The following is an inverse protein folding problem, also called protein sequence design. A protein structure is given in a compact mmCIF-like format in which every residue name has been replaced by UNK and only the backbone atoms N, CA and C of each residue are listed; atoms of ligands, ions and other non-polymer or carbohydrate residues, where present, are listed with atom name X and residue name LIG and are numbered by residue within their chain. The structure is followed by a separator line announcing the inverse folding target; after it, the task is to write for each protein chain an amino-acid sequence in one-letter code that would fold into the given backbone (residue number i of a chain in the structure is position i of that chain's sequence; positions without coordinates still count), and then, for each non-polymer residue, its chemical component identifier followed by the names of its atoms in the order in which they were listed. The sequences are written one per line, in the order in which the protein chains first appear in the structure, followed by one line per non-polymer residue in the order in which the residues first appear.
data_IF_937346566365
#
_entry.id   IF_937346566365
#
_cell.length_a   1.000
_cell.length_b   1.000
_cell.length_c   1.000
_cell.angle_alpha   90.00
_cell.angle_beta   90.00
_cell.angle_gamma   90.00
#
_symmetry.space_group_name_H-M   'P 1'
#
loop_
_entity.id
_entity.type
_entity.pdbx_description
1 polymer ?
#
# COMPACT_ATOMS: atom_id res chain seq x y z
N UNK A 1 4.24 20.60 -4.83
CA UNK A 1 3.28 21.50 -5.49
C UNK A 1 3.20 21.33 -7.09
N UNK A 2 4.25 21.42 -7.45
CA UNK A 2 4.78 21.04 -9.14
C UNK A 2 4.51 19.73 -9.71
N UNK A 3 4.81 18.92 -9.05
CA UNK A 3 4.80 17.25 -8.98
C UNK A 3 3.01 16.86 -9.01
N UNK A 4 2.36 17.63 -8.38
CA UNK A 4 0.65 17.57 -8.21
C UNK A 4 0.17 18.18 -9.67
N UNK A 5 0.39 18.82 -10.26
CA UNK A 5 -0.23 19.83 -11.22
C UNK A 5 0.57 18.87 -12.26
N UNK A 6 1.24 18.09 -12.24
CA UNK A 6 1.53 16.89 -13.57
C UNK A 6 1.70 16.08 -13.36
N UNK A 7 0.46 15.50 -12.67
CA UNK A 7 0.19 14.34 -12.14
C UNK A 7 1.17 13.37 -11.97
N UNK A 8 2.46 13.08 -11.09
CA UNK A 8 3.63 12.73 -10.64
C UNK A 8 3.78 12.48 -9.45
N UNK A 9 2.78 12.26 -8.40
CA UNK A 9 2.46 11.93 -7.24
C UNK A 9 3.08 10.17 -7.05
N UNK A 10 3.53 10.05 -6.40
CA UNK A 10 3.21 8.65 -5.49
C UNK A 10 2.14 8.44 -4.97
N UNK A 11 1.72 7.29 -4.98
CA UNK A 11 0.31 6.38 -4.87
C UNK A 11 0.79 5.28 -3.56
N UNK A 12 1.88 4.88 -3.49
CA UNK A 12 2.44 3.72 -2.51
C UNK A 12 3.29 4.14 -1.86
N UNK A 13 3.34 3.73 -0.99
CA UNK A 13 4.03 3.98 0.37
C UNK A 13 4.61 2.45 0.92
N UNK A 14 6.24 1.79 0.71
CA UNK A 14 6.03 0.87 0.74
C UNK A 14 7.50 0.68 2.46
N UNK A 15 7.22 -0.15 3.33
CA UNK A 15 8.19 0.13 3.98
C UNK A 15 8.65 -1.49 4.82
N UNK A 16 9.52 -1.44 5.07
CA UNK A 16 10.30 -2.14 6.13
C UNK A 16 9.00 -2.25 7.42
N UNK A 17 9.81 -3.58 7.94
CA UNK A 17 9.43 -3.59 9.38
C UNK A 17 10.14 -3.59 10.31
N UNK A 18 11.41 -4.37 11.05
CA UNK A 18 11.98 -3.95 12.03
C UNK A 18 13.16 -2.70 11.71
N UNK A 19 12.94 -2.07 12.81
CA UNK A 19 13.74 -1.11 12.62
C UNK A 19 13.27 0.47 12.11
N UNK A 20 11.97 -0.37 11.55
CA UNK A 20 11.59 0.56 10.80
C UNK A 20 9.57 1.19 11.41
N UNK A 21 8.91 0.09 11.54
CA UNK A 21 7.53 -0.11 12.04
C UNK A 21 7.40 0.20 13.78
N UNK A 22 9.09 -0.60 14.05
CA UNK A 22 8.97 -0.71 15.64
C UNK A 22 10.79 -0.75 15.67
N UNK A 23 11.42 -0.55 16.92
CA UNK A 23 12.52 -1.03 17.53
C UNK A 23 12.96 -2.49 17.64
N UNK A 24 14.45 -2.43 16.62
CA UNK A 24 14.38 -3.61 17.43
C UNK A 24 14.33 -4.44 16.48
N UNK A 25 14.58 -5.84 16.63
CA UNK A 25 14.33 -6.83 15.13
C UNK A 25 13.52 -8.00 16.14
N UNK A 26 12.30 -8.38 15.41
CA UNK A 26 11.31 -8.96 15.87
C UNK A 26 11.74 -10.95 16.24
N UNK A 27 12.27 -11.00 15.02
CA UNK A 27 12.95 -12.35 15.12
C UNK A 27 13.91 -13.00 16.23
N UNK A 28 14.67 -11.78 17.03
CA UNK A 28 15.40 -11.35 17.95
C UNK A 28 15.05 -11.40 19.10
N UNK A 29 14.14 -10.27 19.56
CA UNK A 29 13.62 -9.68 20.25
C UNK A 29 12.33 -10.35 21.09
N UNK A 30 11.59 -10.88 20.15
CA UNK A 30 10.05 -11.00 20.41
C UNK A 30 9.31 -10.36 20.27
N UNK A 31 8.02 -10.55 20.57
CA UNK A 31 6.87 -9.33 20.62
C UNK A 31 7.17 -8.61 21.96
N UNK A 32 7.68 -8.96 22.84
CA UNK A 32 7.52 -8.43 24.08
C UNK A 32 9.19 -7.40 24.06
N UNK A 33 9.66 -7.83 23.20
CA UNK A 33 11.39 -6.99 23.30
C UNK A 33 11.47 -6.01 22.27
N UNK A 34 10.67 -6.07 21.36
CA UNK A 34 10.79 -5.17 20.59
C UNK A 34 10.04 -3.60 21.51
N UNK A 35 10.37 -2.22 20.35
CA UNK A 35 10.63 -1.03 21.00
C UNK A 35 9.12 -0.21 20.27
N UNK A 36 8.05 -0.10 20.68
CA UNK A 36 6.56 0.14 20.32
C UNK A 36 5.77 0.15 21.30
N UNK A 37 5.49 1.79 21.55
CA UNK A 37 4.00 2.22 22.06
C UNK A 37 4.69 3.69 22.62
N UNK A 38 3.94 4.05 23.81
CA UNK A 38 3.83 5.95 24.48
C UNK A 38 4.83 6.07 24.92
N UNK A 39 5.56 5.04 25.54
CA UNK A 39 6.91 6.04 25.82
C UNK A 39 8.19 5.69 25.18
N UNK A 40 9.21 6.49 24.95
CA UNK A 40 10.55 6.66 24.69
C UNK A 40 11.15 4.87 25.28
N UNK A 41 12.06 4.50 23.87
CA UNK A 41 11.78 5.04 22.41
C UNK A 41 10.60 4.50 21.62
N UNK A 42 9.75 3.73 21.67
CA UNK A 42 8.82 3.07 21.30
C UNK A 42 7.95 4.32 20.89
N UNK A 43 7.75 5.52 21.37
CA UNK A 43 6.83 6.78 21.31
C UNK A 43 7.39 6.75 19.85
N UNK A 44 8.42 6.69 19.62
CA UNK A 44 8.50 7.06 17.55
C UNK A 44 8.25 6.77 16.53
N UNK A 45 7.82 5.22 17.10
CA UNK A 45 7.76 4.52 15.98
C UNK A 45 5.95 4.14 15.60
N UNK A 46 5.80 4.69 17.01
CA UNK A 46 4.19 4.77 17.38
C UNK A 46 3.40 5.91 17.07
N UNK A 47 4.04 7.30 17.12
CA UNK A 47 4.01 7.99 16.05
C UNK A 47 4.19 8.30 15.01
N UNK A 48 5.20 7.47 14.09
CA UNK A 48 5.65 7.23 12.53
C UNK A 48 4.30 6.42 12.14
N UNK A 49 3.57 5.09 13.42
CA UNK A 49 3.16 4.33 12.48
C UNK A 49 1.30 5.60 12.21
N UNK A 50 1.34 6.15 13.24
CA UNK A 50 0.06 7.03 13.05
C UNK A 50 0.17 8.04 11.76
N UNK A 51 1.02 8.39 11.82
CA UNK A 51 1.50 9.08 10.62
C UNK A 51 1.04 8.24 8.91
N UNK A 52 1.48 7.20 9.13
CA UNK A 52 1.17 6.39 8.21
C UNK A 52 -0.21 6.10 7.86
N UNK A 53 -0.86 5.66 9.21
CA UNK A 53 -2.32 5.75 9.12
C UNK A 53 -3.19 6.67 8.19
N UNK A 54 -2.52 8.05 8.85
CA UNK A 54 -3.30 9.36 8.39
C UNK A 54 -2.99 9.28 6.51
N UNK A 55 -2.08 8.82 5.94
CA UNK A 55 -1.75 8.87 4.50
C UNK A 55 -2.63 7.72 3.95
N UNK A 56 -2.91 6.53 4.61
CA UNK A 56 -3.67 5.75 4.24
C UNK A 56 -4.85 6.36 3.61
N UNK A 57 -5.56 6.94 4.85
CA UNK A 57 -6.82 7.40 4.95
C UNK A 57 -6.74 8.92 4.17
N UNK A 58 -5.34 9.37 3.52
CA UNK A 58 -5.83 10.28 2.35
C UNK A 58 -5.78 9.41 1.11
N UNK A 59 -5.69 8.47 1.07
CA UNK A 59 -5.74 6.93 -0.05
C UNK A 59 -4.07 7.08 -0.81
N UNK A 60 -2.97 6.66 0.12
CA UNK A 60 -1.89 6.64 0.12
C UNK A 60 -2.41 5.08 0.09
N UNK A 61 -1.44 4.27 -0.65
CA UNK A 61 -1.33 2.46 -0.70
C UNK A 61 -0.38 1.96 -0.15
N UNK A 62 -0.65 1.45 1.33
CA UNK A 62 0.43 1.15 2.02
C UNK A 62 0.85 -0.75 1.50
N UNK A 63 2.18 -0.91 1.21
CA UNK A 63 2.45 -2.08 1.42
C UNK A 63 3.83 -2.07 1.97
N UNK A 64 3.88 -3.52 2.61
CA UNK A 64 5.23 -4.04 3.31
C UNK A 64 6.06 -5.04 2.81
N UNK A 65 7.47 -4.55 3.07
CA UNK A 65 8.71 -5.23 2.19
C UNK A 65 9.93 -5.56 3.12
N UNK A 66 9.90 -6.83 3.84
CA UNK A 66 11.20 -6.69 4.91
C UNK A 66 11.07 -8.16 4.68
N UNK A 67 12.51 -8.11 4.66
CA UNK A 67 13.28 -9.78 4.93
C UNK A 67 13.13 -10.06 6.53
N UNK A 68 12.24 -11.18 6.80
CA UNK A 68 11.67 -11.38 8.14
C UNK A 68 10.67 -13.17 7.65
N UNK A 69 10.60 -13.51 8.62
CA UNK A 69 9.56 -14.69 9.06
C UNK A 69 8.43 -13.69 9.13
N UNK A 70 7.57 -14.55 7.90
CA UNK A 70 5.82 -13.90 8.00
C UNK A 70 5.08 -13.72 9.24
N UNK A 71 5.63 -14.84 9.92
CA UNK A 71 4.72 -15.49 11.24
C UNK A 71 5.14 -14.34 11.80
N UNK A 72 6.22 -14.16 12.40
CA UNK A 72 6.60 -13.24 13.34
C UNK A 72 5.98 -11.84 13.10
N UNK A 73 6.00 -11.60 11.88
CA UNK A 73 5.36 -10.13 11.63
C UNK A 73 3.98 -10.08 12.02
N UNK A 74 3.70 -11.31 11.52
CA UNK A 74 1.73 -11.14 11.98
C UNK A 74 1.62 -11.34 13.15
N UNK A 75 2.56 -12.10 14.10
CA UNK A 75 2.58 -12.30 15.40
C UNK A 75 2.26 -10.06 16.00
N UNK A 76 2.96 -9.78 15.30
CA UNK A 76 3.23 -8.40 16.09
C UNK A 76 1.95 -7.77 15.43
N UNK A 77 1.16 -7.65 14.21
CA UNK A 77 0.08 -6.98 13.88
C UNK A 77 -0.89 -7.32 14.64
N UNK A 78 -1.02 -8.44 15.38
CA UNK A 78 -1.59 -9.05 15.53
C UNK A 78 -2.32 -9.01 16.81
N UNK A 79 -1.08 -9.07 17.45
CA UNK A 79 -0.95 -9.39 19.47
C UNK A 79 -0.27 -8.05 20.22
N UNK A 80 0.37 -7.40 19.21
CA UNK A 80 1.18 -6.28 20.24
C UNK A 80 0.18 -4.84 20.45
N UNK A 81 -0.18 -4.67 21.44
CA UNK A 81 -1.08 -3.66 22.43
C UNK A 81 -1.30 -2.25 21.51
N UNK A 82 0.10 -1.89 21.05
CA UNK A 82 0.61 -0.65 21.34
C UNK A 82 0.55 -0.49 19.77
N UNK A 83 0.31 -1.70 18.83
CA UNK A 83 0.48 -1.46 16.90
C UNK A 83 -0.49 -0.35 16.53
N UNK A 84 -0.47 0.11 16.01
CA UNK A 84 -1.59 1.51 15.41
C UNK A 84 -1.91 1.00 14.20
N UNK A 85 -0.99 0.79 13.20
CA UNK A 85 -1.04 0.16 11.98
C UNK A 85 -1.71 -1.27 11.68
N UNK A 86 -2.37 -1.56 11.29
CA UNK A 86 -3.19 -2.62 11.35
C UNK A 86 -3.31 -3.27 10.20
N UNK A 87 -3.66 -4.66 10.17
CA UNK A 87 -3.37 -5.50 8.96
C UNK A 87 -4.56 -5.10 7.52
N UNK A 88 -5.51 -4.22 8.11
CA UNK A 88 -6.45 -4.08 7.15
C UNK A 88 -5.85 -2.68 6.32
N UNK A 89 -4.99 -1.87 6.80
CA UNK A 89 -4.09 -0.65 6.03
C UNK A 89 -3.39 -1.28 5.15
N UNK A 90 -2.71 -2.65 5.11
CA UNK A 90 -1.82 -3.01 4.36
C UNK A 90 -2.57 -3.96 3.16
N UNK A 91 -2.04 -2.95 1.91
CA UNK A 91 -2.97 -3.99 0.77
C UNK A 91 -1.73 -5.19 -0.21
N UNK A 92 -0.90 -5.11 0.54
CA UNK A 92 0.29 -6.22 0.07
C UNK A 92 1.34 -6.19 1.05
N UNK A 93 1.91 -6.94 0.98
CA UNK A 93 2.95 -7.72 1.76
C UNK A 93 3.96 -9.08 1.26
N UNK A 94 5.38 -8.52 1.10
CA UNK A 94 6.14 -9.09 1.12
C UNK A 94 7.60 -9.33 2.18
N UNK A 95 7.03 -10.36 2.85
CA UNK A 95 7.92 -10.79 3.67
C UNK A 95 8.69 -11.53 3.56
N UNK A 96 9.40 -12.10 3.29
CA UNK A 96 10.46 -12.89 2.80
C UNK A 96 11.97 -12.90 2.94
N UNK A 97 12.77 -14.21 2.75
CA UNK A 97 14.41 -13.98 2.54
C UNK A 97 14.56 -13.60 1.10
N UNK A 98 13.50 -13.01 -0.24
CA UNK A 98 13.90 -12.25 -0.89
C UNK A 98 15.00 -11.02 -0.78
N UNK A 99 15.63 -10.76 -1.64
CA UNK A 99 15.79 -8.90 -1.72
C UNK A 99 14.93 -8.86 -2.33
N UNK A 100 15.47 -6.83 -1.91
CA UNK A 100 14.18 -6.20 -1.70
C UNK A 100 13.71 -5.39 -3.19
N UNK A 101 14.27 -5.85 -3.88
CA UNK A 101 14.42 -5.36 -5.55
C UNK A 101 13.56 -6.24 -5.97
N UNK A 102 13.71 -7.30 -5.92
CA UNK A 102 12.66 -8.95 -6.38
C UNK A 102 10.80 -8.56 -5.76
N UNK A 103 11.03 -8.14 -4.37
CA UNK A 103 9.99 -8.03 -4.10
C UNK A 103 9.29 -6.81 -4.21
N UNK A 104 10.05 -5.78 -4.42
CA UNK A 104 9.39 -4.60 -5.07
C UNK A 104 8.68 -4.29 -6.00
N UNK A 105 9.58 -5.52 -6.94
CA UNK A 105 9.17 -5.91 -8.45
C UNK A 105 7.74 -6.28 -8.30
N UNK A 106 7.32 -7.62 -7.54
CA UNK A 106 6.49 -8.26 -7.02
C UNK A 106 5.57 -7.86 -6.49
N UNK A 107 5.66 -6.49 -5.29
CA UNK A 107 4.70 -5.27 -4.56
C UNK A 107 4.16 -4.80 -5.86
N UNK A 108 4.58 -4.19 -6.94
CA UNK A 108 3.93 -3.76 -8.07
C UNK A 108 3.35 -4.46 -8.89
N UNK A 109 3.41 -5.72 -9.36
CA UNK A 109 2.89 -6.50 -10.23
C UNK A 109 1.48 -6.96 -9.51
N UNK A 110 1.04 -7.34 -7.80
CA UNK A 110 0.08 -7.80 -7.02
C UNK A 110 -0.60 -6.39 -7.30
N UNK A 111 -0.26 -5.07 -7.12
CA UNK A 111 -0.87 -3.85 -6.98
C UNK A 111 -1.25 -3.54 -8.08
N UNK A 112 -0.54 -3.83 -9.85
CA UNK A 112 -1.16 -3.74 -10.92
C UNK A 112 -0.63 -2.31 -10.91
N UNK A 113 0.56 -1.54 -10.40
CA UNK A 113 1.21 -0.21 -10.54
C UNK A 113 2.67 -0.28 -10.78
N UNK A 114 2.93 1.37 -11.55
CA UNK A 114 4.43 1.41 -11.85
C UNK A 114 5.24 1.20 -10.98
N UNK A 115 6.12 1.23 -11.13
CA UNK A 115 7.41 1.50 -9.89
C UNK A 115 7.48 2.94 -9.79
N UNK A 116 7.44 3.81 -10.61
CA UNK A 116 7.22 5.34 -10.54
C UNK A 116 6.79 5.58 -9.95
N UNK A 117 5.47 5.11 -9.24
CA UNK A 117 4.08 5.64 -8.23
C UNK A 117 4.88 4.65 -6.87
N UNK A 118 5.95 4.21 -6.25
CA UNK A 118 6.50 3.82 -5.27
C UNK A 118 7.17 4.81 -4.45
N UNK A 119 6.91 4.68 -2.90
CA UNK A 119 8.06 5.13 -2.10
C UNK A 119 8.46 3.74 -1.37
N UNK A 120 10.04 3.65 -1.26
CA UNK A 120 10.01 2.78 -0.42
C UNK A 120 11.28 3.58 0.71
N UNK A 121 10.83 2.91 2.37
CA UNK A 121 11.49 3.49 3.16
C UNK A 121 12.07 2.18 4.08
N UNK A 122 13.21 2.38 4.48
CA UNK A 122 14.14 0.95 4.77
C UNK A 122 15.09 2.01 6.02
N UNK A 123 15.20 0.98 6.70
CA UNK A 123 16.22 1.30 8.15
C UNK A 123 17.69 1.06 7.51
N UNK A 124 17.75 0.40 6.42
CA UNK A 124 19.33 -0.27 5.93
C UNK A 124 19.69 0.31 4.69
N UNK A 125 21.24 1.28 5.22
CA UNK A 125 21.62 1.67 3.75
C UNK A 125 22.05 0.92 2.61
N UNK A 126 22.63 -0.27 2.99
CA UNK A 126 22.59 -1.38 1.89
C UNK A 126 21.42 -1.66 0.87
N UNK A 127 20.21 -1.57 1.96
CA UNK A 127 18.60 -2.02 1.00
C UNK A 127 18.21 -0.79 -0.05
N UNK A 128 18.46 0.25 0.91
CA UNK A 128 18.20 1.68 -0.04
C UNK A 128 18.92 1.86 -1.09
N UNK A 129 20.07 1.66 -1.01
CA UNK A 129 21.08 1.63 -1.95
C UNK A 129 21.16 0.91 -3.40
N UNK A 130 21.18 -0.27 -2.78
CA UNK A 130 20.52 -1.31 -4.08
C UNK A 130 19.11 -1.17 -4.14
N UNK A 131 18.19 -0.68 -4.07
CA UNK A 131 17.28 -0.59 -4.03
C UNK A 131 17.61 1.41 -5.52
N UNK A 132 17.91 2.27 -5.31
CA UNK A 132 18.20 3.04 -5.50
C UNK A 132 18.95 2.80 -7.26
N UNK A 133 19.86 1.81 -6.99
CA UNK A 133 21.03 1.23 -8.07
C UNK A 133 19.68 0.32 -9.51
N UNK A 134 19.51 -0.32 -8.68
CA UNK A 134 18.98 -1.99 -9.62
C UNK A 134 16.97 -0.79 -9.78
N UNK A 135 16.42 0.18 -9.23
CA UNK A 135 15.52 0.35 -9.41
C UNK A 135 14.91 2.44 -9.09
N UNK A 136 15.39 2.66 -10.37
CA UNK A 136 15.89 4.28 -10.17
C UNK A 136 14.81 5.10 -9.94
N UNK A 137 13.66 4.26 -11.08
CA UNK A 137 11.89 5.10 -10.98
C UNK A 137 11.41 4.92 -9.18
N UNK A 138 11.98 4.20 -8.32
CA UNK A 138 11.44 4.21 -6.94
C UNK A 138 11.95 4.48 -6.22
N UNK A 139 11.14 5.80 -5.63
CA UNK A 139 11.63 7.02 -4.49
C UNK A 139 12.28 6.10 -3.00
N UNK A 140 13.25 5.75 -2.90
CA UNK A 140 14.75 5.22 -1.77
C UNK A 140 14.61 5.96 -0.65
N UNK A 141 13.76 5.61 0.76
CA UNK A 141 14.56 6.83 1.57
C UNK A 141 14.92 6.11 2.56
N UNK A 142 16.27 6.36 3.25
CA UNK A 142 17.00 5.93 4.24
C UNK A 142 16.26 6.53 5.73
N UNK A 143 15.58 5.79 6.34
CA UNK A 143 15.12 6.11 7.72
C UNK A 143 16.76 6.36 8.72
N UNK A 144 17.07 7.14 9.36
CA UNK A 144 18.39 7.53 10.35
C UNK A 144 17.71 6.47 11.75
N UNK A 145 18.03 5.82 11.50
CA UNK A 145 17.96 4.65 12.95
C UNK A 145 18.48 5.23 13.90
N UNK A 146 19.24 5.81 14.14
CA UNK A 146 20.12 6.01 15.50
C UNK A 146 18.90 7.57 15.74
N UNK A 147 17.96 7.78 15.61
CA UNK A 147 16.96 9.38 15.65
C UNK A 147 15.58 9.10 15.25
N UNK A 148 15.48 8.11 15.75
CA UNK A 148 13.90 7.53 15.06
C UNK A 148 12.97 8.48 15.07
N UNK A 149 13.07 9.38 16.51
CA UNK A 149 12.04 10.65 16.43
C UNK A 149 11.60 11.66 15.21
N UNK A 150 13.12 11.15 14.12
CA UNK A 150 12.58 11.91 13.27
C UNK A 150 11.81 11.59 11.99
N UNK A 151 11.56 9.97 12.16
CA UNK A 151 10.87 9.52 10.80
C UNK A 151 9.39 9.64 10.26
N UNK A 152 8.71 10.41 11.74
CA UNK A 152 7.45 11.14 11.54
C UNK A 152 7.75 12.47 10.59
N UNK A 153 8.37 13.15 10.64
CA UNK A 153 8.83 14.06 10.60
C UNK A 153 9.72 14.24 8.65
N UNK A 154 10.49 12.93 8.75
CA UNK A 154 10.71 12.68 6.86
C UNK A 154 9.84 12.16 5.87
N UNK A 155 8.28 11.41 6.61
CA UNK A 155 6.81 11.43 6.11
C UNK A 155 6.27 12.83 5.85
N UNK A 156 5.96 13.81 6.65
CA UNK A 156 5.58 14.28 6.48
C UNK A 156 5.99 15.58 5.74
N UNK A 157 7.56 16.00 5.59
CA UNK A 157 7.88 16.63 4.50
C UNK A 157 8.17 16.54 3.68
N UNK A 158 7.71 15.18 3.13
CA UNK A 158 7.89 14.36 1.77
C UNK A 158 6.56 15.08 1.06
N UNK A 159 7.21 15.90 0.11
CA UNK A 159 6.04 16.29 -0.98
C UNK A 159 5.53 15.63 -2.13
N UNK A 160 6.44 14.30 -1.80
CA UNK A 160 6.20 13.24 -2.98
C UNK A 160 4.29 12.45 -2.84
N UNK A 161 3.42 13.28 -1.99
CA UNK A 161 2.33 12.34 -1.83
C UNK A 161 1.50 13.50 -1.76
N UNK A 162 2.01 14.66 -2.13
CA UNK A 162 1.07 15.78 -1.59
C UNK A 162 -0.22 15.81 -3.16
N UNK A 163 -1.95 15.99 -2.74
CA UNK A 163 -2.67 15.81 -3.79
C UNK A 163 -2.91 17.40 -3.54
N UNK A 164 -3.81 17.55 -4.76
CA UNK A 164 -4.48 19.10 -4.86
C UNK A 164 -6.13 19.37 -4.44
N UNK A 165 -6.57 17.88 -4.77
CA UNK A 165 -7.88 17.61 -4.28
C UNK A 165 -8.12 16.13 -3.70
N UNK A 166 -8.69 16.07 -2.80
CA UNK A 166 -8.90 14.50 -2.10
C UNK A 166 -10.36 14.13 -2.42
N UNK A 167 -10.25 12.88 -3.58
CA UNK A 167 -12.08 12.45 -3.90
C UNK A 167 -12.70 11.60 -3.10
N UNK A 168 -13.67 11.02 -3.00
CA UNK A 168 -14.02 9.93 -2.27
C UNK A 168 -13.47 8.78 -2.57
N UNK A 169 -13.42 8.55 -4.31
CA UNK A 169 -12.36 7.83 -4.65
C UNK A 169 -11.00 7.44 -4.07
N UNK A 170 -10.43 8.56 -4.03
CA UNK A 170 -9.12 8.54 -3.20
C UNK A 170 -8.70 7.94 -1.57
N UNK A 171 -10.02 8.30 -1.42
CA UNK A 171 -9.78 7.63 0.20
C UNK A 171 -10.07 6.25 0.21
N UNK A 172 -10.38 5.49 -1.18
CA UNK A 172 -11.64 4.40 -1.15
C UNK A 172 -10.10 3.52 -1.40
N UNK A 173 -9.45 4.25 -2.10
CA UNK A 173 -8.35 3.55 -3.20
C UNK A 173 -7.27 2.05 -1.96
N UNK A 174 -6.99 2.84 -0.80
CA UNK A 174 -6.44 1.26 0.05
C UNK A 174 -6.74 -0.07 0.22
N UNK A 175 -8.35 0.19 0.30
CA UNK A 175 -9.57 -0.54 0.61
C UNK A 175 -9.41 -1.42 -0.41
N UNK A 176 -9.52 -0.27 -2.27
CA UNK A 176 -10.18 -1.39 -3.36
C UNK A 176 -8.54 -2.32 -3.42
N UNK A 177 -7.53 -1.71 -3.40
CA UNK A 177 -6.17 -2.69 -4.02
C UNK A 177 -5.80 -3.61 -3.11
N UNK A 178 -6.01 -3.41 -1.83
CA UNK A 178 -6.55 -4.55 -1.08
C UNK A 178 -7.28 -6.05 -1.54
N UNK A 179 -8.58 -5.46 -1.80
CA UNK A 179 -9.50 -6.09 -2.29
C UNK A 179 -9.02 -6.69 -3.94
N UNK A 180 -8.71 -5.86 -4.82
CA UNK A 180 -7.79 -6.38 -5.86
C UNK A 180 -6.86 -7.56 -5.75
N UNK A 181 -5.64 -7.26 -4.79
CA UNK A 181 -4.74 -8.39 -4.32
C UNK A 181 -5.24 -9.72 -3.85
N UNK A 182 -5.88 -9.41 -2.87
CA UNK A 182 -6.92 -10.54 -2.66
C UNK A 182 -7.38 -11.12 -3.38
N UNK A 183 -8.28 -10.90 -4.38
CA UNK A 183 -8.98 -11.55 -5.70
C UNK A 183 -7.85 -12.40 -6.30
N UNK A 184 -6.93 -11.36 -6.69
CA UNK A 184 -5.24 -12.22 -7.36
C UNK A 184 -4.96 -13.25 -6.61
N UNK A 185 -4.51 -13.33 -5.80
CA UNK A 185 -4.08 -14.45 -4.68
C UNK A 185 -5.16 -15.56 -4.56
N UNK A 186 -6.45 -15.23 -4.50
CA UNK A 186 -7.55 -16.33 -4.53
C UNK A 186 -7.47 -17.16 -6.35
N UNK A 187 -7.12 -16.36 -7.02
CA UNK A 187 -7.22 -16.80 -8.00
C UNK A 187 -6.22 -17.60 -8.58
N UNK A 188 -5.12 -17.40 -8.11
CA UNK A 188 -3.68 -18.12 -8.63
C UNK A 188 -3.60 -19.30 -7.57
N UNK A 189 -4.57 -19.54 -6.39
CA UNK A 189 -4.76 -20.62 -5.87
C UNK A 189 -5.41 -21.46 -5.86
N UNK A 190 -6.67 -21.18 -6.93
CA UNK A 190 -7.97 -21.96 -7.28
C UNK A 190 -7.58 -22.89 -8.42
N UNK A 191 -7.62 -24.38 -8.16
CA UNK A 191 -7.73 -25.56 -8.67
C UNK A 191 -8.52 -25.03 -10.24
N UNK A 192 -9.44 -24.83 -10.55
CA UNK A 192 -10.52 -24.19 -11.60
C UNK A 192 -10.90 -23.01 -10.97
N UNK A 193 -11.50 -22.60 -12.73
CA UNK A 193 -12.07 -21.17 -13.01
C UNK A 193 -13.50 -21.21 -12.23
N UNK A 194 -14.30 -22.49 -11.82
CA UNK A 194 -15.74 -22.33 -11.30
C UNK A 194 -15.54 -22.35 -9.92
N UNK A 195 -14.53 -23.17 -9.62
CA UNK A 195 -14.19 -23.00 -7.86
C UNK A 195 -14.09 -21.33 -7.89
N UNK A 196 -13.19 -20.95 -8.24
CA UNK A 196 -13.16 -19.51 -8.27
C UNK A 196 -14.35 -18.30 -8.47
N UNK A 197 -14.89 -18.89 -9.66
CA UNK A 197 -15.96 -17.67 -9.41
C UNK A 197 -16.87 -17.78 -8.36
N UNK A 198 -17.20 -19.18 -8.03
CA UNK A 198 -18.07 -19.30 -7.10
C UNK A 198 -17.40 -18.76 -5.53
N UNK A 199 -16.30 -19.03 -5.58
CA UNK A 199 -15.52 -18.17 -4.30
C UNK A 199 -15.63 -17.23 -3.89
N UNK A 200 -16.32 -16.20 -4.76
CA UNK A 200 -16.03 -14.42 -5.01
C UNK A 200 -17.29 -14.04 -4.20
N UNK A 201 -18.41 -14.77 -4.50
CA UNK A 201 -19.69 -14.91 -4.19
C UNK A 201 -20.29 -13.63 -4.98
N UNK A 202 -20.05 -13.24 -6.05
CA UNK A 202 -20.81 -12.15 -6.82
C UNK A 202 -21.66 -12.09 -7.03
N UNK A 203 -22.85 -11.43 -6.77
CA UNK A 203 -24.34 -10.65 -7.34
C UNK A 203 -24.08 -9.88 -8.20
N UNK A 204 -25.05 -9.92 -9.24
CA UNK A 204 -25.40 -9.10 -10.22
C UNK A 204 -26.56 -8.36 -9.98
N UNK A 205 -26.76 -7.26 -9.68
CA UNK A 205 -27.95 -6.56 -10.14
C UNK A 205 -28.11 -5.69 -11.47
N UNK A 206 -29.10 -6.22 -12.17
CA UNK A 206 -29.42 -5.75 -13.58
C UNK A 206 -30.31 -5.20 -13.65
N UNK A 207 -30.24 -3.29 -14.11
CA UNK A 207 -31.44 -2.46 -13.82
C UNK A 207 -31.37 -1.57 -15.23
N UNK A 208 -32.59 -1.05 -15.67
CA UNK A 208 -32.43 -0.42 -16.70
C UNK A 208 -31.82 1.00 -16.39
N UNK A 209 -31.25 1.75 -17.38
CA UNK A 209 -30.51 2.83 -16.79
C UNK A 209 -32.02 4.00 -16.64
N UNK A 210 -31.59 4.65 -15.69
CA UNK A 210 -32.78 5.84 -15.24
C UNK A 210 -32.25 7.57 -15.17
N UNK A 211 -32.57 8.09 -15.13
CA UNK A 211 -32.30 9.43 -15.29
C UNK A 211 -31.33 9.83 -14.54
N UNK A 212 -30.82 8.96 -13.21
CA UNK A 212 -30.10 8.93 -12.28
C UNK A 212 -28.42 8.54 -12.36
N UNK A 213 -28.73 6.99 -13.13
CA UNK A 213 -27.66 6.37 -13.05
C UNK A 213 -27.11 6.66 -14.95
N UNK A 214 -27.97 7.35 -15.78
CA UNK A 214 -27.34 7.54 -16.87
C UNK A 214 -25.73 8.68 -16.90
N UNK A 215 -25.61 9.43 -15.91
CA UNK A 215 -24.27 10.20 -15.83
C UNK A 215 -23.28 9.55 -15.69
N UNK A 216 -23.37 8.63 -14.66
CA UNK A 216 -22.82 7.42 -14.31
C UNK A 216 -22.14 6.49 -15.50
N UNK A 217 -22.69 5.69 -16.36
CA UNK A 217 -22.99 5.22 -17.35
C UNK A 217 -22.13 6.04 -18.27
N UNK A 218 -22.18 6.87 -18.33
CA UNK A 218 -21.97 7.85 -19.63
C UNK A 218 -20.24 7.93 -18.96
N UNK A 219 -20.13 8.49 -18.14
CA UNK A 219 -18.81 8.36 -17.70
C UNK A 219 -17.95 7.30 -17.87
N UNK A 220 -18.35 5.97 -17.47
CA UNK A 220 -17.39 4.60 -17.37
C UNK A 220 -17.53 4.33 -19.16
N UNK A 221 -18.49 4.25 -20.01
CA UNK A 221 -18.33 4.41 -20.86
C UNK A 221 -17.27 5.20 -21.69
N UNK A 222 -17.21 6.28 -21.16
CA UNK A 222 -15.51 7.21 -21.58
C UNK A 222 -14.24 6.66 -20.84
N UNK A 223 -14.63 5.99 -20.17
CA UNK A 223 -12.77 5.80 -19.10
C UNK A 223 -12.48 4.59 -19.59
N UNK A 224 -13.72 3.33 -19.46
CA UNK A 224 -13.34 1.77 -19.96
C UNK A 224 -13.38 1.37 -21.72
N UNK A 225 -12.63 0.43 -21.64
CA UNK A 225 -13.17 -0.14 -22.93
C UNK A 225 -12.89 -1.75 -22.64
N UNK A 226 -13.01 -2.40 -21.26
CA UNK A 226 -13.48 -3.54 -20.83
C UNK A 226 -14.77 -3.16 -20.78
N UNK A 227 -15.45 -4.58 -20.92
CA UNK A 227 -17.18 -4.77 -21.08
C UNK A 227 -18.08 -4.06 -21.88
N UNK A 228 -17.46 -2.84 -22.76
CA UNK A 228 -17.98 -2.06 -23.66
C UNK A 228 -17.57 -2.65 -25.08
N UNK A 229 -18.80 -3.56 -25.63
CA UNK A 229 -18.47 -4.52 -26.84
C UNK A 229 -18.23 -3.24 -28.30
N UNK A 230 -19.16 -2.31 -27.83
CA UNK A 230 -18.91 -2.10 -29.57
C UNK A 230 -18.18 -0.11 -28.99
N UNK A 231 -17.52 -0.16 -28.29
CA UNK A 231 -16.68 1.07 -27.61
C UNK A 231 -17.08 2.44 -28.43
N UNK A 232 -19.17 2.28 -27.93
CA UNK A 232 -19.60 3.73 -28.06
C UNK A 232 -19.24 4.73 -26.96
N UNK A 233 -19.35 5.42 -27.19
CA UNK A 233 -19.11 6.46 -25.52
C UNK A 233 -20.05 7.50 -25.81
N UNK A 234 -20.84 7.51 -24.86
CA UNK A 234 -22.33 8.46 -24.95
C UNK A 234 -22.02 9.36 -23.58
N UNK A 235 -22.08 10.42 -24.27
CA UNK A 235 -23.23 11.48 -23.02
C UNK A 235 -24.03 11.73 -22.43
N UNK A 236 -23.83 12.48 -21.26
CA UNK A 236 -24.83 12.47 -20.32
C UNK A 236 -26.20 13.49 -20.87
N UNK A 237 -26.24 13.68 -22.33
CA UNK A 237 -27.20 14.64 -22.91
C UNK A 237 -27.53 13.71 -24.21
#
# INVERSE_FOLDING_TARGET
FIRALKGKNKKCLVLDCDNTLWGGIVGEEGLAGIKLGKTHPGSSFHEFQQEIVNFYHRGIIIALCSKNNEEDVLEVFQNHPEMVLQEHHVATSQINWKDKVTNLRQIALDLNIGLESMVFMDDSEFEVNLVRQELPEVEAILLPVKVPVNYRNLLTSCDLFDTLILSDEDKNRGAMYRAEASRKNLQAKATDMKSYFCSLEMVIDIKFADEFSIPRIAQLTQKTNQFNLTTHRYSDG
#
